data_IF_750421593986
#
_entry.id   IF_750421593986
#
_cell.length_a   1.000
_cell.length_b   1.000
_cell.length_c   1.000
_cell.angle_alpha   90.00
_cell.angle_beta   90.00
_cell.angle_gamma   90.00
#
_symmetry.space_group_name_H-M   'P 1'
#
loop_
_entity.id
_entity.type
_entity.pdbx_description
1 polymer ?
#
# COMPACT_ATOMS: atom_id res chain seq x y z
N UNK A 1 -28.70 34.52 -14.50
CA UNK A 1 -28.52 32.81 -15.14
C UNK A 1 -29.40 31.79 -14.68
N UNK A 2 -30.81 32.49 -13.98
CA UNK A 2 -31.60 31.40 -12.96
C UNK A 2 -33.06 31.89 -13.87
N UNK A 3 -33.69 31.41 -14.94
CA UNK A 3 -34.66 31.74 -15.36
C UNK A 3 -36.13 30.85 -14.84
N UNK A 4 -37.14 31.26 -14.77
CA UNK A 4 -38.17 30.52 -14.05
C UNK A 4 -39.18 29.32 -14.32
N UNK A 5 -38.43 28.67 -15.30
CA UNK A 5 -39.20 27.56 -16.36
C UNK A 5 -38.17 26.29 -16.25
N UNK A 6 -37.25 26.72 -15.06
CA UNK A 6 -36.95 25.28 -14.75
C UNK A 6 -37.76 24.48 -14.70
N UNK A 7 -37.90 22.68 -15.67
CA UNK A 7 -38.88 21.73 -15.61
C UNK A 7 -38.76 21.02 -14.33
N UNK A 8 -37.36 20.69 -13.32
CA UNK A 8 -37.44 20.24 -12.39
C UNK A 8 -38.34 21.08 -11.10
N UNK A 9 -37.89 21.83 -11.03
CA UNK A 9 -38.21 23.20 -10.12
C UNK A 9 -39.96 22.98 -10.31
N UNK A 10 -40.25 23.43 -11.49
CA UNK A 10 -42.03 22.96 -11.75
C UNK A 10 -42.34 21.69 -10.89
N UNK A 11 -42.40 20.54 -11.62
CA UNK A 11 -42.54 19.38 -11.36
C UNK A 11 -42.38 18.99 -10.06
N UNK A 12 -41.14 19.55 -8.93
CA UNK A 12 -41.59 19.31 -7.23
C UNK A 12 -42.25 20.10 -6.83
N UNK A 13 -43.08 21.49 -7.61
CA UNK A 13 -43.73 22.41 -6.78
C UNK A 13 -45.62 21.99 -7.23
N UNK A 14 -45.64 21.29 -8.23
CA UNK A 14 -47.00 20.27 -8.56
C UNK A 14 -46.45 19.14 -7.47
N UNK A 15 -45.77 18.57 -7.00
CA UNK A 15 -45.89 17.01 -5.83
C UNK A 15 -46.84 17.38 -5.45
N UNK A 16 -47.32 16.68 -4.76
CA UNK A 16 -47.94 15.66 -3.39
C UNK A 16 -48.05 14.36 -3.27
N UNK A 17 -48.33 13.71 -2.07
CA UNK A 17 -48.69 12.54 -1.40
C UNK A 17 -48.88 11.43 -2.91
N UNK A 18 -49.93 11.88 -3.34
CA UNK A 18 -50.47 10.89 -4.09
C UNK A 18 -49.99 11.11 -5.70
N UNK A 19 -49.08 11.95 -6.18
CA UNK A 19 -48.81 11.98 -7.22
C UNK A 19 -46.79 12.73 -6.85
N UNK A 20 -46.11 11.85 -6.50
CA UNK A 20 -44.96 12.14 -5.48
C UNK A 20 -44.45 12.56 -7.57
N UNK A 21 -43.01 14.09 -7.10
CA UNK A 21 -42.00 14.31 -8.52
C UNK A 21 -41.35 12.68 -8.50
N UNK A 22 -41.32 12.18 -9.71
CA UNK A 22 -40.26 11.09 -9.86
C UNK A 22 -38.82 11.68 -10.49
N UNK A 23 -38.15 11.71 -9.94
CA UNK A 23 -36.02 12.17 -11.02
C UNK A 23 -35.71 10.47 -10.75
N UNK A 24 -35.43 10.53 -12.17
CA UNK A 24 -34.75 8.99 -12.48
C UNK A 24 -32.93 9.45 -12.79
N UNK A 25 -32.33 8.27 -11.65
CA UNK A 25 -30.99 8.56 -11.49
C UNK A 25 -30.76 6.87 -12.33
N UNK A 26 -30.24 7.04 -13.75
CA UNK A 26 -30.36 5.72 -14.49
C UNK A 26 -28.77 5.26 -14.09
N UNK A 27 -27.88 5.81 -13.85
CA UNK A 27 -26.53 5.85 -14.07
C UNK A 27 -25.78 6.15 -12.65
N UNK A 28 -26.66 5.83 -11.89
CA UNK A 28 -26.08 6.10 -9.81
C UNK A 28 -26.41 4.70 -9.41
N UNK A 29 -25.41 3.59 -8.90
CA UNK A 29 -25.60 2.52 -8.66
C UNK A 29 -26.24 2.67 -7.35
N UNK A 30 -27.50 1.52 -7.19
CA UNK A 30 -28.61 1.35 -5.90
C UNK A 30 -28.34 1.42 -4.89
N UNK A 31 -27.48 0.60 -4.67
CA UNK A 31 -26.56 0.25 -3.15
C UNK A 31 -25.81 1.35 -2.49
N UNK A 32 -25.09 2.11 -3.41
CA UNK A 32 -23.81 3.27 -2.93
C UNK A 32 -25.22 4.79 -2.75
N UNK A 33 -26.15 4.80 -3.43
CA UNK A 33 -26.93 5.93 -3.41
C UNK A 33 -28.13 5.61 -2.14
N UNK A 34 -28.23 4.60 -2.11
CA UNK A 34 -29.09 4.50 -0.51
C UNK A 34 -28.39 4.47 0.61
N UNK A 35 -26.67 4.37 0.53
CA UNK A 35 -25.96 4.50 1.55
C UNK A 35 -25.29 5.78 2.07
N UNK A 36 -25.22 6.46 0.82
CA UNK A 36 -25.16 7.85 0.60
C UNK A 36 -26.38 8.63 1.97
N UNK A 37 -27.51 8.04 1.00
CA UNK A 37 -28.89 9.33 1.69
C UNK A 37 -28.96 8.55 3.46
N UNK A 38 -28.48 7.30 3.82
CA UNK A 38 -28.21 7.08 4.52
C UNK A 38 -27.52 7.92 5.85
N UNK A 39 -26.10 7.65 5.72
CA UNK A 39 -25.15 8.45 5.83
C UNK A 39 -26.19 10.11 5.96
N UNK A 40 -26.30 10.60 5.01
CA UNK A 40 -26.44 12.37 4.90
C UNK A 40 -27.54 12.34 5.63
N UNK A 41 -28.75 11.60 6.00
CA UNK A 41 -30.14 11.73 6.65
C UNK A 41 -29.81 11.46 8.29
N UNK A 42 -28.41 11.02 8.62
CA UNK A 42 -27.97 10.72 10.00
C UNK A 42 -28.51 9.35 10.59
N UNK A 43 -29.14 8.49 9.75
CA UNK A 43 -29.68 6.95 10.06
C UNK A 43 -28.46 6.23 10.24
N UNK A 44 -27.75 6.66 11.26
CA UNK A 44 -26.78 5.63 12.08
C UNK A 44 -26.92 4.09 12.14
N UNK A 45 -27.95 3.63 12.22
CA UNK A 45 -28.27 2.64 13.08
C UNK A 45 -28.54 1.49 11.60
N UNK A 46 -28.89 2.39 10.74
CA UNK A 46 -28.76 1.79 9.28
C UNK A 46 -27.52 1.65 8.65
N UNK A 47 -26.41 2.21 8.91
CA UNK A 47 -25.30 1.80 8.31
C UNK A 47 -24.95 0.89 8.22
N UNK A 48 -23.98 -0.27 7.21
CA UNK A 48 -23.50 -1.06 7.68
C UNK A 48 -22.33 -1.02 8.37
N UNK A 49 -21.56 -1.95 9.17
CA UNK A 49 -20.33 -1.75 9.27
C UNK A 49 -19.62 -1.63 8.56
N UNK A 50 -19.52 -2.89 7.42
CA UNK A 50 -18.58 -3.24 6.26
C UNK A 50 -18.86 -3.39 4.90
N UNK A 51 -19.28 -2.17 4.43
CA UNK A 51 -19.81 -2.18 2.74
C UNK A 51 -18.40 -3.14 1.99
N UNK A 52 -18.86 -3.34 1.17
CA UNK A 52 -18.40 -4.31 0.28
C UNK A 52 -16.93 -2.93 -0.76
N UNK A 53 -15.97 -3.47 -0.98
CA UNK A 53 -15.08 -2.73 -1.67
C UNK A 53 -15.62 -2.04 -3.00
N UNK A 54 -16.69 -2.56 -3.82
CA UNK A 54 -17.33 -2.21 -5.28
C UNK A 54 -18.09 -1.43 -4.37
N UNK A 55 -18.76 -1.42 -3.35
CA UNK A 55 -19.76 -0.81 -3.01
C UNK A 55 -18.99 0.60 -2.37
N UNK A 56 -17.81 0.80 -1.82
CA UNK A 56 -16.99 1.81 -1.58
C UNK A 56 -16.28 2.85 -2.83
N UNK A 57 -16.48 1.77 -4.27
CA UNK A 57 -15.95 2.33 -5.64
C UNK A 57 -16.95 3.36 -5.73
N UNK A 58 -18.21 2.36 -6.60
CA UNK A 58 -18.91 3.74 -6.45
C UNK A 58 -19.91 4.28 -5.64
N UNK A 59 -20.10 4.13 -3.90
CA UNK A 59 -19.85 5.52 -3.31
C UNK A 59 -18.85 6.75 -3.63
N UNK A 60 -17.45 6.25 -3.59
CA UNK A 60 -16.71 7.20 -4.43
C UNK A 60 -17.06 8.27 -5.43
N UNK A 61 -17.34 7.57 -6.47
CA UNK A 61 -18.11 7.85 -7.47
C UNK A 61 -19.27 9.06 -7.70
N UNK A 62 -19.93 8.86 -6.59
CA UNK A 62 -21.31 9.61 -6.46
C UNK A 62 -20.94 10.78 -5.02
N UNK A 63 -19.92 10.57 -4.41
CA UNK A 63 -19.42 11.31 -3.43
C UNK A 63 -19.23 12.16 -4.34
N UNK A 64 -17.95 12.24 -5.49
CA UNK A 64 -17.39 13.37 -6.93
C UNK A 64 -18.34 13.95 -7.45
N UNK A 65 -19.77 13.48 -8.17
CA UNK A 65 -20.42 13.54 -8.81
C UNK A 65 -21.53 14.30 -7.94
N UNK A 66 -22.13 13.99 -6.48
CA UNK A 66 -22.56 15.07 -5.76
C UNK A 66 -21.38 16.18 -5.26
N UNK A 67 -20.62 16.06 -5.09
CA UNK A 67 -19.38 16.92 -4.40
C UNK A 67 -19.85 17.18 -3.29
N UNK A 68 -20.03 15.91 -2.04
CA UNK A 68 -20.88 16.08 -1.11
C UNK A 68 -19.64 14.99 0.22
N UNK A 69 -18.37 15.10 -0.25
CA UNK A 69 -17.22 14.18 -0.19
C UNK A 69 -17.54 14.17 2.33
N UNK A 70 -17.89 15.91 2.64
CA UNK A 70 -17.50 15.88 4.16
C UNK A 70 -19.03 15.22 4.56
N UNK A 71 -19.85 14.79 3.73
CA UNK A 71 -20.52 13.66 4.31
C UNK A 71 -20.46 12.44 4.79
N UNK A 72 -19.43 11.86 3.93
CA UNK A 72 -19.20 10.55 3.88
C UNK A 72 -17.82 9.98 4.60
N UNK A 73 -16.65 12.02 4.81
CA UNK A 73 -15.35 11.11 5.14
C UNK A 73 -15.49 10.49 6.25
N UNK A 74 -16.32 10.65 7.43
CA UNK A 74 -15.99 9.94 9.06
C UNK A 74 -16.63 8.71 8.66
N UNK A 75 -17.30 8.48 7.52
CA UNK A 75 -18.16 6.99 7.80
C UNK A 75 -16.80 6.19 7.02
N UNK A 76 -16.40 6.80 6.13
CA UNK A 76 -15.22 6.47 5.10
C UNK A 76 -14.09 5.86 5.99
N UNK A 77 -13.32 6.68 6.87
CA UNK A 77 -12.22 6.83 8.09
C UNK A 77 -12.53 5.42 8.55
N UNK A 78 -13.92 5.18 9.24
CA UNK A 78 -14.21 4.11 9.67
C UNK A 78 -14.20 2.86 9.07
N UNK A 79 -15.06 2.69 7.83
CA UNK A 79 -14.88 1.81 6.58
C UNK A 79 -13.70 1.21 6.27
N UNK A 80 -13.02 2.06 6.29
CA UNK A 80 -11.27 1.63 5.73
C UNK A 80 -10.55 1.10 6.94
N UNK A 81 -10.81 0.97 8.23
CA UNK A 81 -10.29 0.78 9.42
C UNK A 81 -10.87 -0.43 9.57
N UNK A 82 -9.81 -1.52 8.47
CA UNK A 82 -10.65 -3.10 8.57
C UNK A 82 -9.65 -3.80 8.48
N UNK A 83 -9.24 -5.30 9.13
CA UNK A 83 -8.43 -5.76 8.41
C UNK A 83 -8.24 -5.89 6.95
N UNK A 84 -7.18 -5.33 6.37
CA UNK A 84 -6.84 -5.76 5.17
C UNK A 84 -5.88 -6.96 4.69
N UNK A 85 -5.51 -7.86 5.43
CA UNK A 85 -4.95 -9.16 5.21
C UNK A 85 -5.90 -10.44 4.60
N UNK A 86 -5.34 -10.88 3.08
CA UNK A 86 -6.48 -11.76 2.38
C UNK A 86 -7.45 -11.14 1.24
N UNK A 87 -7.48 -10.17 1.60
CA UNK A 87 -8.39 -8.91 0.55
C UNK A 87 -7.79 -9.09 -0.93
N UNK A 88 -8.20 -9.10 -2.09
CA UNK A 88 -7.58 -8.94 -3.43
C UNK A 88 -6.69 -7.74 -3.93
N UNK A 89 -6.10 -7.65 -4.54
CA UNK A 89 -5.84 -6.73 -5.02
C UNK A 89 -6.57 -5.69 -5.72
N UNK A 90 -7.17 -6.03 -6.29
CA UNK A 90 -8.74 -5.38 -6.65
C UNK A 90 -9.57 -4.76 -5.72
N UNK A 91 -9.65 -5.54 -4.61
CA UNK A 91 -10.87 -4.96 -3.27
C UNK A 91 -9.85 -3.94 -2.57
N UNK A 92 -8.53 -3.85 -2.73
CA UNK A 92 -7.60 -3.09 -2.01
C UNK A 92 -7.62 -1.56 -2.90
N UNK A 93 -7.53 -2.22 -4.04
CA UNK A 93 -7.54 -0.89 -5.47
C UNK A 93 -8.97 0.07 -5.31
N UNK A 94 -9.89 -0.55 -5.07
CA UNK A 94 -11.59 -0.18 -5.07
C UNK A 94 -11.37 0.77 -3.46
N UNK A 95 -10.82 0.01 -2.31
CA UNK A 95 -10.57 0.88 -1.01
C UNK A 95 -9.58 2.42 -1.57
N UNK A 96 -8.38 2.07 -2.07
CA UNK A 96 -7.80 3.19 -1.84
C UNK A 96 -8.35 4.31 -2.73
N UNK A 97 -9.01 3.69 -3.79
CA UNK A 97 -9.80 5.03 -5.09
C UNK A 97 -10.56 5.44 -3.85
N UNK A 98 -11.50 5.21 -3.01
CA UNK A 98 -12.40 5.34 -2.40
C UNK A 98 -11.50 6.28 -1.54
N UNK A 99 -10.48 6.09 -0.81
CA UNK A 99 -9.50 6.62 0.10
C UNK A 99 -9.30 8.08 -0.54
N UNK A 100 -9.13 7.70 -1.74
CA UNK A 100 -8.12 9.14 -2.29
C UNK A 100 -9.54 10.28 -2.53
N UNK A 101 -10.82 9.74 -2.91
CA UNK A 101 -11.58 11.06 -3.34
C UNK A 101 -11.91 11.14 -1.87
N UNK A 102 -12.75 10.98 -1.05
CA UNK A 102 -12.69 11.39 0.24
C UNK A 102 -11.81 12.14 0.81
N UNK A 103 -10.26 12.19 -0.06
CA UNK A 103 -9.12 12.79 1.12
C UNK A 103 -8.58 12.18 2.26
N UNK A 104 -8.38 10.57 2.56
CA UNK A 104 -8.91 10.28 3.57
C UNK A 104 -6.94 9.71 3.49
N UNK A 105 -5.87 10.52 3.90
CA UNK A 105 -4.47 10.54 3.83
C UNK A 105 -4.07 9.10 4.49
N UNK A 106 -4.20 9.09 5.70
CA UNK A 106 -4.05 7.90 6.35
C UNK A 106 -4.53 6.67 6.57
N UNK A 107 -5.91 6.59 5.50
CA UNK A 107 -6.24 4.92 4.99
C UNK A 107 -5.64 4.80 3.79
N UNK A 108 -5.40 6.05 3.06
CA UNK A 108 -4.65 5.94 1.40
C UNK A 108 -3.35 5.56 1.47
N UNK A 109 -2.84 5.88 2.77
CA UNK A 109 -1.50 5.75 3.10
C UNK A 109 -1.23 3.66 3.45
N UNK A 110 -2.16 3.24 4.31
CA UNK A 110 -2.25 2.23 5.02
C UNK A 110 -2.58 0.60 3.71
N UNK A 111 -3.13 1.05 2.79
CA UNK A 111 -4.20 0.41 1.73
C UNK A 111 -3.01 0.18 0.80
N UNK A 112 -2.87 1.57 0.15
CA UNK A 112 -1.30 1.60 -0.59
C UNK A 112 -0.20 0.87 -0.10
N UNK A 113 0.46 0.56 0.36
CA UNK A 113 1.20 -0.05 1.68
C UNK A 113 1.13 -1.53 1.71
N UNK A 114 -0.37 -1.92 1.66
CA UNK A 114 -0.48 -3.15 1.80
C UNK A 114 -0.78 -3.84 0.19
N UNK A 115 -1.21 -2.81 -0.79
CA UNK A 115 -0.72 -3.38 -2.33
C UNK A 115 0.38 -3.20 -2.67
N UNK A 116 1.47 -2.68 -2.05
CA UNK A 116 2.76 -2.43 -2.64
C UNK A 116 3.31 -4.04 -1.89
N UNK A 117 3.37 -4.28 -0.55
CA UNK A 117 3.74 -5.87 -0.01
C UNK A 117 3.64 -6.86 -0.58
N UNK A 118 1.89 -6.46 -0.53
CA UNK A 118 1.56 -7.98 -1.32
C UNK A 118 1.38 -8.29 -2.77
N UNK A 119 2.00 -7.10 -3.55
CA UNK A 119 1.51 -7.23 -5.25
C UNK A 119 2.51 -7.92 -6.05
N UNK A 120 2.76 -8.89 -6.84
CA UNK A 120 4.14 -9.67 -7.54
C UNK A 120 4.74 -9.17 -8.79
N UNK A 121 5.49 -8.29 -8.15
CA UNK A 121 6.35 -7.72 -10.11
C UNK A 121 6.16 -6.33 -10.21
N UNK A 122 6.19 -6.08 -11.35
CA UNK A 122 5.64 -4.27 -11.82
C UNK A 122 4.28 -4.42 -11.90
N UNK A 123 3.15 -3.52 -11.48
CA UNK A 123 1.97 -2.79 -11.66
C UNK A 123 1.91 -2.50 -13.05
N UNK A 124 1.05 -3.08 -14.02
CA UNK A 124 0.41 -2.52 -15.11
C UNK A 124 -0.56 -2.06 -15.22
N UNK A 125 -1.78 -2.40 -13.89
CA UNK A 125 -3.30 -2.04 -13.93
C UNK A 125 -3.63 -2.55 -12.84
N UNK A 126 -4.13 -1.12 -12.16
CA UNK A 126 -5.15 -0.97 -10.64
C UNK A 126 -6.14 -0.29 -11.04
N UNK A 127 -7.42 -1.42 -11.54
CA UNK A 127 -8.70 -0.94 -11.50
C UNK A 127 -9.05 -0.31 -10.22
N UNK A 128 -9.84 0.32 -9.96
CA UNK A 128 -10.45 1.39 -10.97
C UNK A 128 -9.47 2.77 -10.92
N UNK A 129 -8.23 2.71 -10.25
CA UNK A 129 -7.27 3.91 -10.17
C UNK A 129 -6.62 4.08 -11.40
N UNK A 130 -6.64 3.04 -12.28
CA UNK A 130 -5.97 3.15 -14.15
C UNK A 130 -7.14 3.66 -14.84
N UNK A 131 -6.42 5.01 -15.72
CA UNK A 131 -7.62 5.58 -16.72
C UNK A 131 -8.35 6.12 -16.11
N UNK A 132 -8.72 6.69 -14.90
CA UNK A 132 -9.67 7.01 -14.31
C UNK A 132 -9.36 8.74 -14.12
N UNK A 133 -10.55 9.77 -14.81
CA UNK A 133 -10.23 10.75 -14.67
C UNK A 133 -9.91 11.83 -13.26
N UNK A 134 -10.58 11.06 -11.90
CA UNK A 134 -10.09 11.50 -10.71
C UNK A 134 -8.66 11.33 -10.39
N UNK A 135 -8.27 10.46 -10.74
CA UNK A 135 -6.70 9.85 -10.27
C UNK A 135 -6.14 9.99 -11.61
N UNK A 136 -4.40 10.57 -10.95
CA UNK A 136 -3.45 10.72 -11.64
C UNK A 136 -2.94 9.85 -12.65
N UNK A 137 -2.55 10.32 -13.38
CA UNK A 137 -2.53 9.12 -14.89
C UNK A 137 -1.17 8.64 -14.19
N UNK A 138 0.03 8.92 -13.88
CA UNK A 138 0.91 8.44 -13.47
C UNK A 138 1.28 7.52 -12.05
N UNK A 139 -0.39 7.32 -11.35
CA UNK A 139 -0.22 6.56 -10.65
C UNK A 139 0.67 5.39 -10.50
N UNK A 140 0.24 4.63 -11.45
CA UNK A 140 0.93 3.17 -11.66
C UNK A 140 2.85 3.51 -11.96
N UNK A 141 2.68 4.64 -12.56
CA UNK A 141 4.19 4.84 -12.74
C UNK A 141 5.00 4.84 -10.73
N UNK A 142 4.30 5.84 -10.19
CA UNK A 142 4.51 6.03 -8.61
C UNK A 142 4.38 4.36 -7.60
N UNK A 143 3.73 3.70 -7.96
CA UNK A 143 3.62 2.39 -7.61
C UNK A 143 5.06 1.68 -7.71
N UNK A 144 5.50 1.83 -9.16
CA UNK A 144 6.55 0.92 -9.44
C UNK A 144 7.82 1.58 -8.69
N UNK A 145 7.61 2.59 -9.12
CA UNK A 145 8.95 3.34 -8.59
C UNK A 145 9.13 3.67 -6.98
N UNK A 146 7.69 3.31 -6.37
CA UNK A 146 8.27 3.14 -4.79
C UNK A 146 8.63 1.72 -4.45
N UNK A 147 8.02 0.47 -5.94
CA UNK A 147 8.25 -0.60 -5.42
C UNK A 147 9.88 -1.15 -5.51
N UNK A 148 10.64 -0.21 -7.11
CA UNK A 148 11.67 -0.11 -6.77
C UNK A 148 12.45 0.63 -6.04
N UNK A 149 12.60 1.64 -5.25
CA UNK A 149 13.06 2.33 -4.07
C UNK A 149 13.29 1.15 -2.76
N UNK A 150 11.97 0.44 -2.94
CA UNK A 150 12.20 -0.56 -1.73
C UNK A 150 12.55 -1.81 -1.75
N UNK A 151 12.72 -2.67 -3.09
CA UNK A 151 13.28 -3.59 -3.42
C UNK A 151 14.76 -3.01 -3.24
N UNK A 152 15.11 -2.10 -3.80
CA UNK A 152 16.60 -1.83 -3.43
C UNK A 152 17.26 -1.58 -2.08
N UNK A 153 16.40 -1.05 -1.50
CA UNK A 153 16.84 -1.07 0.35
C UNK A 153 16.82 -2.02 0.47
N UNK A 154 15.75 -3.32 0.44
CA UNK A 154 16.14 -4.87 0.89
C UNK A 154 17.20 -5.21 0.58
N UNK A 155 18.00 -5.02 -1.24
CA UNK A 155 19.05 -5.90 -1.86
C UNK A 155 20.18 -5.37 -0.70
N UNK A 156 20.25 -3.69 -0.64
CA UNK A 156 21.16 -2.87 0.42
C UNK A 156 21.43 -3.68 1.21
N UNK A 157 20.20 -3.48 2.53
CA UNK A 157 20.04 -4.10 3.70
C UNK A 157 21.18 -5.06 3.79
N UNK A 158 20.52 -6.18 2.94
CA UNK A 158 20.92 -7.72 2.80
C UNK A 158 22.28 -7.91 2.19
N UNK A 159 22.93 -6.60 1.13
CA UNK A 159 23.69 -7.56 0.93
C UNK A 159 24.72 -6.68 1.54
N UNK A 160 24.44 -5.60 2.63
CA UNK A 160 25.91 -4.80 3.30
C UNK A 160 26.73 -5.29 4.23
N UNK A 161 26.30 -6.76 4.82
CA UNK A 161 27.20 -6.94 5.50
C UNK A 161 28.54 -7.61 4.68
N UNK A 162 28.51 -8.35 3.24
CA UNK A 162 29.24 -8.67 2.78
C UNK A 162 30.33 -7.02 2.24
N UNK A 163 29.32 -6.14 1.69
CA UNK A 163 30.18 -5.46 1.12
C UNK A 163 31.06 -4.31 2.34
N UNK A 164 30.85 -4.80 3.80
CA UNK A 164 31.59 -4.25 4.82
C UNK A 164 32.72 -5.55 5.42
N UNK A 165 32.41 -6.67 5.27
CA UNK A 165 33.21 -7.63 5.12
C UNK A 165 34.36 -7.49 3.95
N UNK A 166 33.96 -7.12 2.70
CA UNK A 166 34.94 -7.27 1.75
C UNK A 166 35.77 -6.13 1.46
N UNK A 167 36.19 -5.12 2.31
CA UNK A 167 36.90 -4.28 2.97
C UNK A 167 38.39 -4.98 3.91
N UNK A 168 38.18 -6.37 4.19
CA UNK A 168 39.27 -6.90 4.97
C UNK A 168 40.04 -7.88 4.07
N UNK A 169 41.30 -7.86 3.65
CA UNK A 169 41.51 -9.16 2.93
C UNK A 169 42.49 -9.99 3.44
N UNK A 170 41.64 -10.54 4.84
CA UNK A 170 42.14 -11.59 5.45
C UNK A 170 41.27 -12.69 5.14
N UNK A 171 42.16 -14.47 4.92
CA UNK A 171 41.23 -15.65 4.82
C UNK A 171 40.22 -15.71 5.56
N UNK A 172 40.28 -15.40 6.81
CA UNK A 172 38.91 -15.35 7.83
C UNK A 172 37.83 -14.40 6.98
N UNK A 173 38.09 -13.49 7.13
CA UNK A 173 36.81 -12.56 6.25
C UNK A 173 36.23 -13.48 4.81
N UNK A 174 36.92 -13.61 3.83
CA UNK A 174 36.73 -14.25 2.71
C UNK A 174 36.08 -15.62 3.15
N UNK A 175 36.55 -16.26 3.96
CA UNK A 175 35.59 -17.12 4.39
C UNK A 175 33.92 -17.17 4.62
N UNK A 176 33.99 -15.57 5.57
CA UNK A 176 33.32 -15.24 6.05
C UNK A 176 32.00 -15.06 5.16
N UNK A 177 32.58 -14.42 4.03
CA UNK A 177 31.33 -13.63 3.35
C UNK A 177 31.02 -15.10 2.30
N UNK A 178 31.99 -15.61 2.19
CA UNK A 178 31.48 -17.21 1.37
C UNK A 178 30.28 -18.11 2.11
N UNK A 179 30.46 -18.58 3.33
CA UNK A 179 29.59 -18.91 4.35
C UNK A 179 28.39 -17.79 4.46
N UNK A 180 28.24 -16.95 4.73
CA UNK A 180 26.84 -15.87 4.47
C UNK A 180 26.10 -15.69 3.39
N UNK A 181 26.88 -15.82 2.54
CA UNK A 181 26.16 -15.97 0.87
C UNK A 181 25.63 -17.55 0.73
N UNK A 182 26.78 -18.52 1.12
CA UNK A 182 25.74 -19.83 1.01
C UNK A 182 24.80 -20.10 1.54
N UNK A 183 24.64 -19.19 2.87
CA UNK A 183 23.50 -19.13 3.71
C UNK A 183 21.97 -18.62 3.04
N UNK A 184 22.42 -17.16 2.81
CA UNK A 184 21.58 -16.76 2.23
C UNK A 184 20.53 -17.42 1.32
N UNK A 185 21.42 -17.56 0.08
CA UNK A 185 20.90 -18.77 -0.63
C UNK A 185 20.51 -20.36 -0.13
N UNK A 186 20.63 -20.64 0.47
CA UNK A 186 20.21 -22.24 1.03
C UNK A 186 18.74 -21.72 2.19
N UNK A 187 18.63 -20.34 2.50
CA UNK A 187 17.82 -19.52 3.24
C UNK A 187 16.07 -18.96 2.08
N UNK A 188 16.99 -18.67 0.34
CA UNK A 188 16.40 -17.83 -0.37
C UNK A 188 16.10 -16.70 -0.22
N UNK A 189 17.01 -16.20 0.75
CA UNK A 189 16.92 -14.68 0.71
C UNK A 189 18.03 -13.80 -0.12
N UNK A 190 18.62 -14.60 -0.75
CA UNK A 190 20.00 -13.99 -1.63
C UNK A 190 19.50 -13.05 -2.39
N UNK A 191 19.49 -11.91 -2.78
CA UNK A 191 18.90 -10.39 -3.63
C UNK A 191 19.63 -11.33 -5.10
N UNK A 192 18.27 -10.38 -6.04
CA UNK A 192 18.90 -10.88 -6.84
C UNK A 192 18.81 -12.56 -8.09
N UNK A 193 18.88 -13.18 -6.87
CA UNK A 193 17.97 -14.63 -7.45
C UNK A 193 16.68 -14.81 -8.31
N UNK A 194 16.45 -15.63 -9.19
CA UNK A 194 14.77 -15.43 -9.54
C UNK A 194 13.80 -15.78 -8.57
N UNK A 195 14.36 -16.47 -7.36
CA UNK A 195 13.55 -17.09 -6.11
C UNK A 195 13.11 -15.64 -5.79
N UNK A 196 14.23 -14.73 -5.61
CA UNK A 196 13.66 -13.20 -4.68
C UNK A 196 13.23 -12.42 -5.70
N UNK A 197 13.04 -12.36 -7.24
CA UNK A 197 12.61 -11.59 -7.94
C UNK A 197 10.99 -11.76 -7.79
N UNK A 198 10.76 -13.11 -7.40
CA UNK A 198 9.62 -13.61 -7.36
C UNK A 198 8.52 -13.21 -6.49
N UNK A 199 9.13 -13.09 -5.73
CA UNK A 199 8.26 -12.24 -3.95
C UNK A 199 7.89 -11.36 -4.29
N UNK A 200 6.53 -11.19 -3.62
CA UNK A 200 6.10 -9.70 -3.13
C UNK A 200 6.77 -9.27 -2.08
N UNK A 201 6.84 -7.74 -2.13
CA UNK A 201 7.94 -7.01 -1.04
C UNK A 201 7.58 -7.72 0.44
N UNK A 202 6.44 -7.93 0.79
CA UNK A 202 6.33 -8.15 2.17
C UNK A 202 7.28 -9.91 2.49
N UNK A 203 7.01 -10.71 1.57
CA UNK A 203 7.52 -12.10 1.43
C UNK A 203 8.95 -11.83 1.46
N UNK A 204 9.50 -10.96 0.87
CA UNK A 204 11.05 -10.81 0.38
C UNK A 204 11.66 -9.85 2.20
N UNK A 205 10.59 -8.81 2.44
CA UNK A 205 11.37 -8.74 4.06
C UNK A 205 10.89 -10.06 4.71
N UNK A 206 10.21 -10.56 4.70
CA UNK A 206 10.13 -11.98 6.05
C UNK A 206 11.33 -12.92 5.81
N UNK A 207 11.17 -13.19 4.40
CA UNK A 207 12.41 -14.18 4.19
C UNK A 207 14.09 -13.53 4.63
N UNK A 208 14.46 -12.09 4.06
CA UNK A 208 15.38 -11.53 4.55
C UNK A 208 15.56 -11.29 5.99
N UNK A 209 14.36 -11.25 6.58
CA UNK A 209 14.61 -10.83 8.50
C UNK A 209 15.17 -12.65 8.86
N UNK A 210 14.49 -13.67 8.53
CA UNK A 210 14.49 -14.91 8.86
C UNK A 210 15.71 -15.13 8.77
N UNK A 211 16.64 -14.98 7.45
CA UNK A 211 17.62 -15.25 6.84
C UNK A 211 18.45 -14.80 7.90
N UNK A 212 18.63 -13.12 8.57
CA UNK A 212 19.77 -12.73 8.79
C UNK A 212 19.46 -12.89 10.26
N UNK A 213 18.14 -13.57 10.87
CA UNK A 213 18.34 -13.93 12.25
C UNK A 213 18.98 -15.30 12.16
N UNK A 214 18.76 -16.36 11.24
CA UNK A 214 19.71 -17.69 11.29
C UNK A 214 21.04 -17.33 10.77
N UNK A 215 21.39 -16.34 10.46
CA UNK A 215 23.06 -17.03 10.17
C UNK A 215 23.74 -16.82 11.00
N UNK A 216 24.78 -17.88 10.80
CA UNK A 216 25.78 -18.74 12.05
C UNK A 216 26.59 -18.53 11.46
N UNK A 217 27.85 -17.94 11.39
CA UNK A 217 28.67 -17.90 10.72
C UNK A 217 29.91 -19.01 11.80
N UNK A 218 30.22 -20.31 11.56
CA UNK A 218 31.28 -20.88 12.48
C UNK A 218 32.28 -20.04 12.47
N UNK A 219 32.72 -19.69 14.03
CA UNK A 219 34.10 -19.08 14.29
C UNK A 219 35.16 -19.79 13.60
N UNK A 220 36.14 -19.95 12.66
CA UNK A 220 37.28 -20.63 12.03
C UNK A 220 38.35 -20.53 13.16
N UNK A 221 38.00 -21.95 13.95
CA UNK A 221 39.39 -21.90 15.31
C UNK A 221 40.79 -21.52 14.61
N UNK A 222 41.09 -20.52 15.32
CA UNK A 222 41.95 -19.46 15.46
C UNK A 222 41.50 -18.26 15.54
N UNK A 223 41.37 -18.17 16.75
CA UNK A 223 40.70 -16.69 17.36
C UNK A 223 40.80 -15.30 16.99
N UNK A 224 42.17 -14.79 16.73
CA UNK A 224 42.60 -13.75 16.10
C UNK A 224 43.48 -13.77 14.99
N UNK A 225 42.73 -13.25 13.62
CA UNK A 225 43.91 -13.03 12.54
C UNK A 225 44.71 -12.18 13.17
N UNK A 226 44.89 -11.42 13.67
CA UNK A 226 45.98 -10.14 14.53
C UNK A 226 45.44 -8.87 13.39
N UNK A 227 44.19 -9.16 12.50
CA UNK A 227 43.62 -8.16 11.65
C UNK A 227 42.50 -6.91 12.12
N UNK A 228 42.08 -6.89 13.52
CA UNK A 228 41.35 -6.73 13.17
C UNK A 228 39.34 -6.60 13.36
N UNK A 229 39.49 -7.79 11.70
CA UNK A 229 38.36 -7.84 11.18
C UNK A 229 37.03 -7.94 12.09
N UNK A 230 35.75 -7.63 12.63
CA UNK A 230 34.66 -7.99 12.73
C UNK A 230 34.03 -9.45 12.75
N UNK A 231 33.11 -9.57 13.41
CA UNK A 231 31.96 -10.98 13.40
C UNK A 231 31.59 -10.55 11.95
N UNK A 232 31.40 -11.33 10.95
CA UNK A 232 30.07 -11.19 10.32
C UNK A 232 28.81 -11.47 10.50
N UNK A 233 28.21 -12.63 11.80
CA UNK A 233 27.21 -12.21 12.56
C UNK A 233 26.85 -10.94 13.12
N UNK A 234 27.82 -9.99 13.70
CA UNK A 234 27.51 -8.73 13.98
C UNK A 234 26.71 -8.27 12.89
N UNK A 235 27.41 -7.87 12.38
CA UNK A 235 27.03 -7.26 10.99
C UNK A 235 25.79 -8.04 10.17
N UNK A 236 25.52 -9.20 10.51
CA UNK A 236 24.04 -9.71 10.25
C UNK A 236 22.80 -9.22 10.83
N UNK A 237 23.18 -9.09 12.28
CA UNK A 237 22.56 -8.61 13.41
C UNK A 237 22.23 -7.18 13.33
N UNK A 238 23.23 -6.33 13.23
CA UNK A 238 22.77 -4.72 12.40
C UNK A 238 21.92 -4.82 11.45
N UNK A 239 22.29 -5.73 10.35
CA UNK A 239 21.10 -5.58 8.98
C UNK A 239 19.82 -6.06 9.30
N UNK A 240 19.63 -7.17 10.27
CA UNK A 240 18.44 -7.25 10.79
C UNK A 240 17.48 -6.71 11.38
N UNK A 241 18.43 -5.97 12.05
CA UNK A 241 17.49 -4.66 12.73
C UNK A 241 17.25 -3.69 12.15
N UNK A 242 18.18 -2.51 10.78
CA UNK A 242 17.53 -1.94 10.14
C UNK A 242 16.51 -2.56 9.11
N UNK A 243 16.58 -3.41 8.69
CA UNK A 243 15.34 -4.40 7.87
C UNK A 243 14.19 -3.60 8.74
N UNK A 244 13.77 -4.79 10.04
CA UNK A 244 12.97 -4.46 10.89
C UNK A 244 12.30 -3.16 11.37
N UNK A 245 12.96 -2.31 11.03
CA UNK A 245 13.00 -0.96 11.26
C UNK A 245 12.59 -0.07 10.05
N UNK A 246 12.79 -0.06 8.74
CA UNK A 246 12.64 0.20 7.57
C UNK A 246 11.38 -0.46 7.06
N UNK A 247 11.05 -1.69 7.44
CA UNK A 247 9.58 -2.07 7.17
C UNK A 247 8.09 -1.07 7.50
N UNK A 248 8.57 -0.50 8.65
CA UNK A 248 7.69 0.69 9.29
C UNK A 248 7.86 2.11 9.09
N UNK A 249 8.77 2.08 8.60
CA UNK A 249 9.53 3.24 8.35
C UNK A 249 9.35 4.24 6.82
N UNK A 250 9.77 3.61 6.14
CA UNK A 250 9.84 3.65 4.56
C UNK A 250 8.88 4.01 4.06
N UNK A 251 7.89 4.90 4.53
CA UNK A 251 6.15 5.09 4.31
C UNK A 251 5.66 6.47 5.03
N UNK A 252 6.92 6.76 6.04
CA UNK A 252 6.60 8.10 7.16
C UNK A 252 6.79 9.38 6.91
N UNK A 253 5.81 10.09 6.25
CA UNK A 253 5.82 11.53 6.38
C UNK A 253 7.06 12.33 5.58
N UNK A 254 7.80 11.98 5.29
CA UNK A 254 8.46 13.17 4.43
C UNK A 254 8.29 12.79 2.67
N UNK A 255 7.96 11.38 2.57
CA UNK A 255 8.03 10.75 0.90
C UNK A 255 6.92 10.39 0.26
N UNK A 256 5.99 10.47 1.36
CA UNK A 256 4.42 10.82 0.05
C UNK A 256 3.84 12.19 -0.09
N UNK A 257 5.00 13.24 -0.29
CA UNK A 257 5.12 14.54 -1.12
C UNK A 257 4.88 14.11 -2.89
N UNK A 258 5.26 13.31 -3.06
CA UNK A 258 5.08 12.87 -4.46
C UNK A 258 3.54 12.19 -4.95
N UNK A 259 2.60 11.30 -3.84
CA UNK A 259 1.15 11.20 -4.23
C UNK A 259 0.61 11.80 -3.55
N UNK A 260 0.96 12.89 -2.74
CA UNK A 260 0.06 13.93 -1.79
C UNK A 260 0.14 14.84 -2.59
N UNK A 261 1.35 15.31 -3.81
CA UNK A 261 0.94 16.63 -4.63
C UNK A 261 0.67 16.40 -5.82
N UNK A 262 0.00 14.92 -5.88
CA UNK A 262 -0.91 14.50 -6.77
C UNK A 262 -2.19 14.87 -6.86
N UNK A 263 -1.97 16.07 -5.67
CA UNK A 263 -3.76 16.57 -5.13
C UNK A 263 -3.52 18.13 -5.49
N UNK A 264 -2.70 18.72 -6.35
CA UNK A 264 -1.79 20.30 -7.10
C UNK A 264 -2.09 20.50 -8.35
#
# INVERSE_FOLDING_TARGET
MFKPHFKEGFSVRAANPDNPTTIPLPDDDPEALALLCIVAHYRGYNVPNTPSPDCLEQLAILVDKYQCKEVVAFHGAIWLCRNLAGLSIEDLSQMLFFAYVLDLPREFLVISKQILLEHVGLFKKLAPLTDNPLVPDNIIAEFNARRDVTGSLINEIVTWPINRMARFRCPRAIKSIGSYVQQLEHLCAMPGTDLFRHLSLGKAFDRAALALARIHIPQTVGSDCGCGCPDMSDFAKVAANRLKRSRGLEFGKTDMTGLSELKT
#
